data_IF_786447196065
#
_entry.id   IF_786447196065
#
_cell.length_a   1.000
_cell.length_b   1.000
_cell.length_c   1.000
_cell.angle_alpha   90.00
_cell.angle_beta   90.00
_cell.angle_gamma   90.00
#
_symmetry.space_group_name_H-M   'P 1'
#
loop_
_entity.id
_entity.type
_entity.pdbx_description
1 polymer ?
#
# COMPACT_ATOMS: atom_id res chain seq x y z
N UNK A 1 -19.61 48.00 1.43
CA UNK A 1 -19.10 47.04 0.17
C UNK A 1 -17.31 46.69 0.61
N UNK A 2 -17.65 45.42 1.62
CA UNK A 2 -16.26 45.08 2.11
C UNK A 2 -16.03 43.98 0.92
N UNK A 3 -14.55 43.93 0.53
CA UNK A 3 -13.98 42.96 -0.44
C UNK A 3 -13.23 42.12 0.56
N UNK A 4 -13.76 40.96 0.71
CA UNK A 4 -13.29 39.66 1.30
C UNK A 4 -12.32 39.13 0.50
N UNK A 5 -10.88 39.55 0.51
CA UNK A 5 -9.96 39.66 0.06
C UNK A 5 -9.57 38.01 0.00
N UNK A 6 -9.72 37.23 -0.93
CA UNK A 6 -9.34 35.54 -0.84
C UNK A 6 -7.71 35.53 0.68
N UNK A 7 -8.28 34.55 1.42
CA UNK A 7 -7.01 34.66 2.33
C UNK A 7 -5.57 33.61 1.24
N UNK A 8 -4.52 34.10 1.05
CA UNK A 8 -3.92 33.21 0.38
C UNK A 8 -3.83 31.82 0.94
N UNK A 9 -4.18 31.02 0.30
CA UNK A 9 -3.77 29.34 0.31
C UNK A 9 -2.43 29.51 0.65
N UNK A 10 -2.11 28.96 2.30
CA UNK A 10 -0.35 28.81 2.27
C UNK A 10 -0.05 27.62 1.69
N UNK A 11 1.33 27.21 0.82
CA UNK A 11 1.73 26.23 0.22
C UNK A 11 1.40 25.17 0.76
N UNK A 12 1.61 25.02 2.31
CA UNK A 12 1.09 23.63 2.82
C UNK A 12 -0.08 23.38 2.84
N UNK A 13 -1.34 24.31 2.90
CA UNK A 13 -2.79 24.14 3.03
C UNK A 13 -3.36 23.54 1.40
N UNK A 14 -2.35 24.23 0.56
CA UNK A 14 -2.45 23.04 -1.36
C UNK A 14 -2.04 22.16 -0.73
N UNK A 15 -0.84 21.89 -0.56
CA UNK A 15 -0.18 20.56 -0.45
C UNK A 15 -1.00 19.33 0.34
N UNK A 16 -1.61 19.76 1.23
CA UNK A 16 -2.39 18.90 2.27
C UNK A 16 -3.66 19.19 1.47
N UNK A 17 -4.58 19.70 0.56
CA UNK A 17 -5.68 19.60 -0.33
C UNK A 17 -4.81 18.10 -1.01
N UNK A 18 -3.82 18.67 -2.13
CA UNK A 18 -2.96 17.44 -2.97
C UNK A 18 -2.94 16.11 -2.09
N UNK A 19 -2.71 16.03 -1.04
CA UNK A 19 -2.09 14.75 -0.50
C UNK A 19 -4.10 14.18 -0.02
N UNK A 20 -4.98 14.92 0.08
CA UNK A 20 -6.28 14.42 0.51
C UNK A 20 -6.40 14.03 -0.83
N UNK A 21 -6.55 14.67 -2.24
CA UNK A 21 -7.06 13.74 -3.36
C UNK A 21 -6.36 12.75 -3.79
N UNK A 22 -5.04 12.62 -3.48
CA UNK A 22 -4.27 11.77 -4.11
C UNK A 22 -4.63 10.47 -3.32
N UNK A 23 -4.68 10.44 -1.75
CA UNK A 23 -4.63 9.36 -0.50
C UNK A 23 -5.66 9.59 0.30
N UNK A 24 -7.14 10.00 -0.91
CA UNK A 24 -8.34 10.08 0.76
C UNK A 24 -8.37 11.40 1.36
N UNK A 25 -7.17 11.37 2.14
CA UNK A 25 -7.02 12.27 3.42
C UNK A 25 -5.59 12.61 3.68
N UNK A 26 -5.22 13.80 4.25
CA UNK A 26 -3.61 14.15 4.81
C UNK A 26 -2.74 12.75 5.04
N UNK A 27 -1.42 12.89 4.86
CA UNK A 27 -0.66 11.60 4.89
C UNK A 27 -0.62 12.34 6.84
N UNK A 28 -0.35 13.80 7.06
CA UNK A 28 -0.60 13.22 9.10
C UNK A 28 -2.17 13.00 9.51
N UNK A 29 -2.78 13.21 9.32
CA UNK A 29 -4.18 12.27 9.78
C UNK A 29 -3.95 11.00 9.45
N UNK A 30 -3.41 10.25 8.27
CA UNK A 30 -3.27 8.67 8.54
C UNK A 30 -1.90 8.16 9.30
N UNK A 31 -1.32 8.72 9.45
CA UNK A 31 -0.04 8.82 10.60
C UNK A 31 -0.35 8.62 11.55
N UNK A 32 -0.98 9.60 12.41
CA UNK A 32 -1.50 10.05 13.76
C UNK A 32 -2.26 8.58 14.00
N UNK A 33 -3.45 8.51 13.29
CA UNK A 33 -4.20 7.27 13.06
C UNK A 33 -3.35 6.02 13.82
N UNK A 34 -2.19 5.92 12.52
CA UNK A 34 -1.52 4.33 13.07
C UNK A 34 -0.84 4.75 14.08
N UNK A 35 -0.29 5.57 14.17
CA UNK A 35 1.27 5.55 15.40
C UNK A 35 0.12 5.33 16.61
N UNK A 36 -1.13 6.47 16.60
CA UNK A 36 -2.40 6.25 17.78
C UNK A 36 -2.77 4.78 17.95
N UNK A 37 -3.48 4.22 17.01
CA UNK A 37 -3.85 3.32 17.26
C UNK A 37 -2.89 1.63 17.10
N UNK A 38 -1.50 1.94 16.68
CA UNK A 38 -0.47 0.81 17.19
C UNK A 38 0.44 1.27 18.03
N UNK A 39 0.26 2.29 18.55
CA UNK A 39 1.37 2.57 19.96
C UNK A 39 2.67 2.77 19.53
N UNK A 40 2.72 3.44 17.92
CA UNK A 40 4.36 3.56 17.58
C UNK A 40 4.57 4.83 17.38
N UNK A 41 5.69 5.09 17.48
CA UNK A 41 6.81 6.51 17.44
C UNK A 41 6.56 6.56 16.04
N UNK A 42 6.43 7.77 15.27
CA UNK A 42 6.53 8.19 13.61
C UNK A 42 8.23 7.60 13.48
N UNK A 43 9.30 7.51 14.21
CA UNK A 43 10.24 7.03 13.81
C UNK A 43 10.25 5.21 13.06
N UNK A 44 9.21 4.71 14.23
CA UNK A 44 8.95 3.26 13.88
C UNK A 44 8.48 2.66 12.71
N UNK A 45 7.37 4.00 12.56
CA UNK A 45 6.78 3.90 11.69
C UNK A 45 7.14 4.26 9.67
N UNK A 46 8.21 4.71 10.61
CA UNK A 46 9.38 5.19 8.59
C UNK A 46 9.68 3.77 8.81
N UNK A 47 10.38 3.12 10.22
CA UNK A 47 11.26 2.12 9.27
C UNK A 47 10.49 0.89 8.91
N UNK A 48 8.95 0.81 9.63
CA UNK A 48 8.31 -0.60 8.89
C UNK A 48 7.72 -0.23 7.45
N UNK A 49 7.23 1.08 7.03
CA UNK A 49 7.16 1.68 5.37
C UNK A 49 8.13 1.55 5.00
N UNK A 50 10.04 1.63 5.13
CA UNK A 50 10.76 1.48 4.43
C UNK A 50 10.84 3.25 4.41
N UNK A 51 10.85 3.98 4.98
CA UNK A 51 10.54 5.51 4.78
C UNK A 51 12.05 5.96 5.44
N UNK A 52 12.63 7.14 4.99
CA UNK A 52 13.79 7.64 6.11
C UNK A 52 12.71 8.86 7.17
N UNK A 53 13.12 8.85 8.18
CA UNK A 53 12.58 9.54 9.39
C UNK A 53 12.20 11.17 8.83
N UNK A 54 13.10 11.57 8.05
CA UNK A 54 13.06 12.98 7.40
C UNK A 54 11.93 12.77 6.27
N UNK A 55 11.86 11.93 5.47
CA UNK A 55 11.03 12.09 4.60
C UNK A 55 9.74 11.54 5.10
N UNK A 56 9.15 11.28 6.19
CA UNK A 56 8.41 10.80 6.90
C UNK A 56 7.56 12.15 7.24
N UNK A 57 8.60 13.09 8.11
CA UNK A 57 8.75 14.63 8.37
C UNK A 57 8.18 15.38 7.80
N UNK A 58 8.53 15.37 6.14
CA UNK A 58 8.22 15.75 5.42
C UNK A 58 6.95 15.96 4.39
N UNK A 59 6.40 15.21 5.02
CA UNK A 59 5.22 14.41 4.15
C UNK A 59 3.97 14.90 5.37
N UNK A 60 4.27 14.68 6.68
CA UNK A 60 3.31 15.18 7.62
C UNK A 60 3.23 16.40 7.70
N UNK A 61 4.99 17.12 7.63
CA UNK A 61 4.19 18.48 7.70
C UNK A 61 4.24 19.29 6.38
N UNK A 62 3.68 18.40 5.04
CA UNK A 62 2.86 18.76 3.80
C UNK A 62 4.00 19.74 3.32
N UNK A 63 4.91 19.28 3.53
CA UNK A 63 6.64 20.42 2.96
C UNK A 63 6.51 19.13 1.77
N UNK A 64 6.06 17.91 1.27
CA UNK A 64 6.30 17.11 0.26
C UNK A 64 5.19 16.31 0.61
N UNK A 65 4.52 16.49 -1.04
CA UNK A 65 3.18 15.94 -1.51
C UNK A 65 3.19 14.44 -1.69
N UNK A 66 3.84 13.47 -2.72
CA UNK A 66 4.30 12.41 -3.20
C UNK A 66 4.66 11.56 -2.36
N UNK A 67 4.34 10.46 -2.19
CA UNK A 67 5.07 9.52 -1.87
C UNK A 67 5.68 8.46 -3.50
N UNK A 68 7.02 8.48 -3.74
CA UNK A 68 7.35 8.12 -5.58
C UNK A 68 7.48 6.63 -5.18
N UNK A 69 7.28 5.89 -4.52
CA UNK A 69 7.57 4.38 -3.90
C UNK A 69 6.07 3.69 -3.72
N UNK A 70 5.86 2.69 -4.60
CA UNK A 70 4.81 2.12 -4.33
C UNK A 70 4.54 1.34 -3.31
N UNK A 71 5.99 0.96 -3.56
CA UNK A 71 5.78 -0.18 -2.15
C UNK A 71 5.57 0.48 -1.10
N UNK A 72 6.23 2.02 -0.81
CA UNK A 72 6.12 2.59 0.72
C UNK A 72 4.80 3.17 0.70
N UNK A 73 3.75 3.13 -0.42
CA UNK A 73 2.18 3.68 -0.16
C UNK A 73 1.86 1.94 -0.01
N UNK A 74 1.90 0.81 -0.61
CA UNK A 74 1.11 -0.38 -0.02
C UNK A 74 1.22 -0.72 1.50
N UNK A 75 2.74 -0.90 2.02
CA UNK A 75 2.80 -1.14 3.73
C UNK A 75 1.82 0.17 4.43
N UNK A 76 2.10 1.49 3.96
CA UNK A 76 1.63 2.27 4.65
C UNK A 76 -0.58 2.34 4.81
N UNK A 77 -0.38 1.60 3.67
CA UNK A 77 -2.01 1.12 3.25
C UNK A 77 -2.30 -0.43 4.28
N UNK A 78 -1.30 -1.13 4.56
CA UNK A 78 -1.36 -2.48 4.67
C UNK A 78 -1.13 -2.29 6.53
N UNK A 79 -0.79 -0.79 6.74
CA UNK A 79 -0.42 -0.49 8.55
C UNK A 79 -2.15 0.48 8.66
N UNK A 80 -2.36 1.10 7.76
CA UNK A 80 -3.80 1.85 8.11
C UNK A 80 -4.94 0.46 8.12
N UNK A 81 -5.04 -0.47 7.42
CA UNK A 81 -6.17 -1.52 7.75
C UNK A 81 -5.53 -2.34 9.07
N UNK A 82 -4.69 -2.54 9.09
CA UNK A 82 -3.92 -3.29 10.50
C UNK A 82 -4.99 -2.70 11.77
N UNK A 83 -4.64 -1.12 11.92
CA UNK A 83 -5.03 -0.10 12.54
C UNK A 83 -6.27 -0.08 12.87
N UNK A 84 -7.19 -0.41 11.63
CA UNK A 84 -8.56 -0.70 12.25
C UNK A 84 -8.99 -1.72 12.22
N UNK A 85 -8.36 -2.90 12.24
CA UNK A 85 -8.17 -4.53 12.42
C UNK A 85 -8.70 -4.70 14.19
N UNK A 86 -8.96 -5.91 14.90
CA UNK A 86 -8.84 -6.32 15.95
C UNK A 86 -8.05 -6.07 16.83
N UNK A 87 -8.05 -6.09 17.97
CA UNK A 87 -7.01 -5.82 18.80
C UNK A 87 -6.24 -7.21 18.93
N UNK A 88 -4.56 -6.82 18.77
CA UNK A 88 -4.10 -7.65 18.75
C UNK A 88 -3.01 -8.21 19.93
N UNK A 89 -2.43 -8.76 20.18
CA UNK A 89 -1.18 -8.95 21.18
C UNK A 89 -0.43 -8.54 20.72
N UNK A 90 1.05 -8.12 21.70
CA UNK A 90 2.12 -7.44 21.43
C UNK A 90 3.18 -8.47 20.12
N UNK A 91 3.26 -9.63 20.40
CA UNK A 91 3.52 -10.27 19.78
C UNK A 91 3.21 -10.32 18.56
N UNK A 92 1.75 -10.92 18.35
CA UNK A 92 1.15 -10.93 16.52
C UNK A 92 1.78 -9.13 16.04
N UNK A 93 1.16 -8.12 16.88
CA UNK A 93 1.64 -6.77 16.38
C UNK A 93 2.53 -6.88 15.52
N UNK A 94 4.23 -6.81 16.49
CA UNK A 94 5.31 -7.38 16.23
C UNK A 94 5.82 -8.18 15.38
N UNK A 95 4.88 -9.23 15.51
CA UNK A 95 5.14 -9.98 13.79
C UNK A 95 4.24 -9.63 12.59
N UNK A 96 3.35 -8.93 12.82
CA UNK A 96 2.50 -7.95 11.54
C UNK A 96 3.30 -6.66 11.07
N UNK A 97 3.90 -6.05 12.22
CA UNK A 97 5.02 -4.96 11.54
C UNK A 97 6.35 -5.86 11.03
N UNK A 98 6.78 -6.80 11.23
CA UNK A 98 7.90 -7.14 10.31
C UNK A 98 7.52 -7.93 9.31
N UNK A 99 6.04 -8.56 8.85
CA UNK A 99 5.54 -9.03 7.84
C UNK A 99 5.87 -8.13 6.71
N UNK A 100 4.75 -6.73 7.40
CA UNK A 100 4.52 -5.73 6.08
C UNK A 100 5.95 -5.12 5.54
N UNK A 101 6.80 -4.63 6.49
CA UNK A 101 7.99 -4.35 6.72
C UNK A 101 9.04 -5.05 5.24
N UNK A 102 9.14 -6.65 5.52
CA UNK A 102 9.53 -7.59 4.34
C UNK A 102 8.78 -7.48 3.21
N UNK A 103 7.52 -7.45 3.47
CA UNK A 103 6.39 -7.45 1.83
C UNK A 103 6.89 -6.01 1.02
N UNK A 104 7.91 -6.59 -0.35
CA UNK A 104 8.20 -6.17 -1.04
C UNK A 104 7.84 -6.48 -1.86
N UNK A 105 6.70 -5.92 -3.04
CA UNK A 105 6.46 -5.99 -3.98
C UNK A 105 7.62 -6.08 -5.38
N UNK A 106 8.67 -7.27 -5.23
CA UNK A 106 9.44 -7.10 -6.20
C UNK A 106 9.31 -7.41 -7.94
N UNK A 107 10.11 -6.52 -8.37
CA UNK A 107 9.89 -6.59 -9.75
C UNK A 107 9.02 -8.36 -10.26
N UNK A 108 9.18 -9.01 -9.32
CA UNK A 108 8.69 -10.47 -9.86
C UNK A 108 7.91 -10.65 -9.81
N UNK A 109 7.17 -10.05 -8.30
CA UNK A 109 5.61 -10.25 -7.89
C UNK A 109 4.83 -9.10 -9.23
N UNK A 110 5.26 -8.26 -9.49
CA UNK A 110 4.65 -7.17 -10.15
C UNK A 110 4.32 -8.15 -11.73
N UNK A 111 5.59 -8.48 -12.35
CA UNK A 111 5.46 -9.49 -13.65
C UNK A 111 4.50 -10.32 -13.70
N UNK A 112 4.42 -10.85 -12.15
CA UNK A 112 3.89 -12.36 -12.24
C UNK A 112 2.03 -12.01 -11.66
N UNK A 113 1.74 -10.74 -11.35
CA UNK A 113 0.66 -10.18 -11.43
C UNK A 113 -0.23 -9.43 -12.92
N UNK A 114 0.98 -9.10 -13.48
CA UNK A 114 0.75 -9.11 -15.23
C UNK A 114 0.50 -9.84 -15.93
N UNK A 115 1.11 -11.25 -15.67
CA UNK A 115 1.61 -12.33 -16.72
C UNK A 115 -0.30 -13.07 -16.32
N UNK A 116 -0.37 -13.19 -14.59
CA UNK A 116 -1.70 -13.81 -14.15
C UNK A 116 -2.82 -12.56 -14.91
N UNK A 117 -2.93 -11.68 -14.96
CA UNK A 117 -3.87 -11.21 -15.63
C UNK A 117 -3.84 -11.37 -17.43
N UNK A 118 -2.57 -10.92 -18.09
CA UNK A 118 -2.71 -11.13 -19.64
C UNK A 118 -2.90 -12.77 -19.75
N UNK A 119 -2.79 -14.16 -19.14
CA UNK A 119 -3.31 -15.27 -18.83
C UNK A 119 -4.82 -15.42 -18.80
N UNK A 120 -5.70 -14.81 -17.60
CA UNK A 120 -7.09 -14.81 -17.50
C UNK A 120 -7.57 -13.75 -19.13
N UNK A 121 -7.31 -13.26 -19.30
CA UNK A 121 -7.44 -12.53 -20.42
C UNK A 121 -7.57 -13.42 -21.71
N UNK A 122 -6.64 -14.33 -21.79
CA UNK A 122 -6.34 -14.86 -22.80
C UNK A 122 -6.79 -16.42 -22.99
N UNK A 123 -7.59 -17.02 -21.87
CA UNK A 123 -8.14 -17.81 -21.63
C UNK A 123 -9.29 -18.48 -20.60
N UNK A 124 -10.23 -19.16 -20.78
CA UNK A 124 -11.18 -19.29 -19.76
C UNK A 124 -10.31 -19.89 -18.43
N UNK A 125 -11.34 -20.04 -17.15
CA UNK A 125 -10.49 -20.88 -15.92
C UNK A 125 -10.26 -22.00 -16.29
N UNK A 126 -11.40 -22.56 -17.19
CA UNK A 126 -11.39 -24.31 -17.09
C UNK A 126 -10.29 -24.83 -18.05
N UNK A 127 -9.81 -24.02 -18.83
CA UNK A 127 -8.51 -24.21 -19.84
C UNK A 127 -7.51 -24.10 -19.24
N UNK A 128 -7.22 -22.99 -19.28
CA UNK A 128 -6.07 -22.96 -17.66
C UNK A 128 -5.48 -23.80 -16.75
N UNK A 129 -6.84 -23.88 -15.44
CA UNK A 129 -6.56 -25.44 -15.39
C UNK A 129 -5.87 -26.83 -16.25
N UNK A 130 -6.68 -26.97 -16.90
CA UNK A 130 -6.06 -28.01 -17.88
C UNK A 130 -4.99 -28.03 -18.38
N UNK A 131 -4.40 -26.61 -18.93
CA UNK A 131 -2.80 -26.66 -19.67
C UNK A 131 -2.09 -26.67 -17.73
N UNK A 132 -2.73 -26.25 -16.85
CA UNK A 132 -1.78 -26.54 -15.60
C UNK A 132 -1.04 -27.32 -14.90
N UNK A 133 -2.08 -28.67 -14.95
CA UNK A 133 -2.10 -29.98 -15.00
C UNK A 133 -1.50 -30.61 -16.18
N UNK A 134 -1.16 -30.45 -17.46
CA UNK A 134 -0.52 -30.62 -18.55
C UNK A 134 0.98 -29.97 -18.75
N UNK A 135 1.09 -29.10 -18.62
CA UNK A 135 3.01 -28.68 -18.03
C UNK A 135 3.47 -29.14 -17.66
N UNK A 136 5.03 -29.26 -18.14
CA UNK A 136 6.10 -30.15 -17.54
C UNK A 136 6.79 -28.50 -16.67
N UNK A 137 6.30 -27.81 -16.90
CA UNK A 137 7.46 -26.47 -16.01
C UNK A 137 6.55 -25.93 -14.70
N UNK A 138 6.87 -26.35 -13.55
CA UNK A 138 6.30 -26.15 -12.12
C UNK A 138 6.14 -24.35 -11.72
N UNK A 139 6.62 -23.55 -12.82
CA UNK A 139 6.70 -22.31 -12.54
C UNK A 139 5.17 -21.79 -12.70
N UNK A 140 5.43 -22.04 -14.50
CA UNK A 140 4.15 -22.01 -15.39
C UNK A 140 2.97 -22.80 -14.47
N UNK A 141 2.78 -23.75 -14.46
CA UNK A 141 2.45 -24.62 -13.88
C UNK A 141 1.20 -23.66 -12.61
N UNK A 142 1.88 -22.85 -12.03
CA UNK A 142 1.92 -22.40 -10.67
C UNK A 142 1.01 -20.87 -11.47
N UNK A 143 1.69 -20.34 -12.28
CA UNK A 143 1.26 -18.93 -12.62
C UNK A 143 -0.60 -19.28 -13.50
N UNK A 144 -0.31 -20.20 -14.03
CA UNK A 144 -2.20 -20.87 -14.78
C UNK A 144 -3.06 -21.38 -13.38
N UNK A 145 -2.27 -21.71 -12.61
CA UNK A 145 -3.22 -22.00 -11.48
C UNK A 145 -3.94 -20.62 -10.45
N UNK A 146 -2.95 -19.79 -10.47
CA UNK A 146 -3.32 -18.48 -10.21
C UNK A 146 -4.34 -17.67 -10.89
N UNK A 147 -4.23 -17.70 -12.11
CA UNK A 147 -4.68 -17.02 -13.32
C UNK A 147 -6.53 -17.31 -13.07
N UNK A 148 -6.19 -18.99 -13.24
CA UNK A 148 -7.62 -19.49 -13.25
C UNK A 148 -8.64 -19.39 -12.02
N UNK A 149 -7.95 -19.10 -10.47
CA UNK A 149 -8.68 -18.92 -9.16
C UNK A 149 -9.61 -17.53 -9.30
N UNK A 150 -10.43 -17.26 -8.71
CA UNK A 150 -10.88 -16.44 -8.22
C UNK A 150 -10.60 -14.89 -8.10
N UNK A 151 -10.64 -14.25 -8.82
CA UNK A 151 -10.39 -12.93 -8.82
C UNK A 151 -10.71 -12.48 -7.10
N UNK A 152 -9.85 -12.79 -6.16
CA UNK A 152 -9.40 -12.07 -4.88
C UNK A 152 -9.32 -10.52 -4.69
N UNK A 153 -10.47 -10.27 -5.10
CA UNK A 153 -10.56 -9.34 -4.59
C UNK A 153 -12.11 -8.68 -3.04
N UNK A 154 -11.27 -8.36 -2.31
CA UNK A 154 -11.45 -8.36 -0.75
C UNK A 154 -10.80 -7.62 -0.25
#
# INVERSE_FOLDING_TARGET
>A
MNATSPAAETPDNINRQTQRELYGEPIADIVGRITSALGLTQGRLAEVIGLSAPMLSQLVSARRVKIGNPAVLARLQSLADLAVGPALSLEEREARLAAIHDEQPTMSTMRDAGAVHALRAAAPSEELQRLAQQTTAPELAALLRLAAGPSSHG
#
